data_IF_630092203281
#
_entry.id   IF_630092203281
#
_cell.length_a   1.000
_cell.length_b   1.000
_cell.length_c   1.000
_cell.angle_alpha   90.00
_cell.angle_beta   90.00
_cell.angle_gamma   90.00
#
_symmetry.space_group_name_H-M   'P 1'
#
loop_
_entity.id
_entity.type
_entity.pdbx_description
1 polymer ?
#
# COMPACT_ATOMS: atom_id res chain seq x y z
N UNK A 1 -1.36 -17.70 12.42
CA UNK A 1 -2.20 -16.41 11.88
C UNK A 1 -2.17 -15.94 12.65
N UNK A 2 -2.25 -14.17 12.48
CA UNK A 2 -2.07 -12.89 12.99
C UNK A 2 -3.13 -13.20 13.61
N UNK A 3 -3.52 -11.98 14.93
CA UNK A 3 -4.85 -11.23 15.22
C UNK A 3 -4.66 -10.25 15.93
N UNK A 4 -5.52 -9.02 15.62
CA UNK A 4 -5.31 -8.08 16.09
C UNK A 4 -6.99 -7.56 16.35
N UNK A 5 -7.11 -7.31 18.38
CA UNK A 5 -8.74 -7.48 18.78
C UNK A 5 -9.63 -8.21 18.02
N UNK A 6 -8.91 -9.75 17.84
CA UNK A 6 -9.51 -10.70 17.80
C UNK A 6 -10.08 -11.01 16.40
N UNK A 7 -9.32 -10.12 15.23
CA UNK A 7 -9.42 -10.12 13.98
C UNK A 7 -8.21 -10.20 13.00
N UNK A 8 -7.88 -11.36 11.97
CA UNK A 8 -6.97 -11.48 11.09
C UNK A 8 -6.52 -10.48 9.73
N UNK A 9 -6.30 -9.76 10.19
CA UNK A 9 -6.23 -8.53 9.21
C UNK A 9 -5.17 -9.41 8.72
N UNK A 10 -5.03 -8.75 7.31
CA UNK A 10 -4.23 -8.83 6.23
C UNK A 10 -3.68 -7.71 6.04
N UNK A 11 -4.23 -6.15 6.19
CA UNK A 11 -3.56 -4.91 5.82
C UNK A 11 -2.78 -4.43 6.12
N UNK A 12 -1.41 -3.16 6.18
CA UNK A 12 -0.64 -2.92 6.70
C UNK A 12 -0.37 -2.37 8.14
N UNK A 13 -1.29 -1.97 8.27
CA UNK A 13 -1.52 -1.21 9.41
C UNK A 13 -1.52 -2.29 10.77
N UNK A 14 -2.37 -3.40 10.92
CA UNK A 14 -2.46 -4.08 11.89
C UNK A 14 -2.40 -5.50 11.49
N UNK A 15 -2.35 -6.22 10.28
CA UNK A 15 -2.30 -7.17 9.89
C UNK A 15 -0.95 -8.14 9.46
N UNK A 16 -1.25 -9.26 8.77
CA UNK A 16 0.34 -9.98 7.83
C UNK A 16 1.36 -9.47 7.12
N UNK A 17 0.48 -8.15 6.18
CA UNK A 17 1.34 -7.59 5.64
C UNK A 17 2.89 -6.86 6.34
N UNK A 18 2.26 -6.17 7.13
CA UNK A 18 3.57 -5.64 7.62
C UNK A 18 4.30 -6.50 8.93
N UNK A 19 3.58 -7.11 9.33
CA UNK A 19 4.90 -8.52 9.88
C UNK A 19 5.65 -8.73 9.01
N UNK A 20 5.33 -9.72 7.85
CA UNK A 20 5.83 -10.05 6.52
C UNK A 20 6.77 -8.71 5.97
N UNK A 21 6.56 -7.80 6.15
CA UNK A 21 7.57 -6.85 5.63
C UNK A 21 8.43 -6.41 6.55
N UNK A 22 7.81 -6.56 7.84
CA UNK A 22 9.59 -6.36 8.69
C UNK A 22 10.31 -7.33 8.92
N UNK A 23 9.90 -9.17 8.96
CA UNK A 23 11.03 -9.81 8.29
C UNK A 23 11.68 -10.12 7.24
N UNK A 24 10.87 -9.92 6.09
CA UNK A 24 11.70 -8.83 4.72
C UNK A 24 13.22 -8.26 4.97
N UNK A 25 12.71 -7.40 5.51
CA UNK A 25 13.73 -6.28 6.40
C UNK A 25 14.51 -6.47 6.52
N UNK A 26 14.75 -7.94 7.76
CA UNK A 26 16.06 -8.17 8.01
C UNK A 26 16.85 -9.20 7.53
N UNK A 27 17.48 -9.06 6.21
CA UNK A 27 17.88 -9.94 6.01
C UNK A 27 19.05 -10.70 6.41
N UNK A 28 19.43 -10.91 7.71
CA UNK A 28 20.64 -11.59 8.68
C UNK A 28 19.63 -12.68 9.09
N UNK A 29 18.19 -12.59 9.13
CA UNK A 29 17.02 -13.17 9.93
C UNK A 29 16.98 -14.61 9.14
N UNK A 30 16.44 -14.17 7.46
CA UNK A 30 16.31 -14.73 6.95
C UNK A 30 17.31 -15.81 6.11
N UNK A 31 18.57 -15.00 6.06
CA UNK A 31 19.38 -15.41 5.54
C UNK A 31 20.30 -16.61 6.51
N UNK A 32 20.02 -16.61 7.88
CA UNK A 32 20.17 -17.80 9.24
C UNK A 32 19.98 -19.04 9.09
N UNK A 33 19.01 -19.40 8.09
CA UNK A 33 17.91 -20.09 7.73
C UNK A 33 17.37 -20.57 6.64
N UNK A 34 17.94 -21.56 5.53
CA UNK A 34 16.52 -21.25 4.86
C UNK A 34 15.41 -21.86 5.02
N UNK A 35 15.45 -23.01 5.58
CA UNK A 35 13.75 -23.10 5.89
C UNK A 35 12.70 -21.81 6.69
N UNK A 36 13.44 -20.64 7.39
CA UNK A 36 12.98 -19.50 7.31
C UNK A 36 12.65 -18.90 6.62
N UNK A 37 13.52 -18.60 5.42
CA UNK A 37 13.28 -17.68 4.36
C UNK A 37 11.99 -18.46 3.66
N UNK A 38 12.51 -19.57 2.90
CA UNK A 38 11.14 -20.34 2.49
C UNK A 38 10.14 -20.12 3.30
N UNK A 39 10.05 -20.22 4.44
CA UNK A 39 8.11 -20.31 5.27
C UNK A 39 7.75 -19.18 4.96
N UNK A 40 8.87 -17.80 4.96
CA UNK A 40 8.46 -16.38 4.52
C UNK A 40 7.82 -16.39 4.05
N UNK A 41 8.73 -16.38 2.87
CA UNK A 41 8.27 -16.68 1.22
C UNK A 41 6.54 -17.52 0.61
N UNK A 42 6.60 -18.40 1.69
CA UNK A 42 5.06 -19.47 1.74
C UNK A 42 4.28 -18.11 2.13
N UNK A 43 4.64 -17.60 3.12
CA UNK A 43 3.29 -16.92 3.75
C UNK A 43 3.15 -15.38 2.92
N UNK A 44 4.36 -14.70 2.32
CA UNK A 44 3.89 -14.01 1.27
C UNK A 44 2.82 -14.40 -0.18
N UNK A 45 3.59 -15.64 -0.57
CA UNK A 45 2.92 -16.24 -1.51
C UNK A 45 1.35 -16.44 -1.14
N UNK A 46 0.97 -16.76 0.15
CA UNK A 46 -0.40 -16.53 0.30
C UNK A 46 -1.18 -15.35 0.52
N UNK A 47 -0.40 -14.22 1.51
CA UNK A 47 -0.84 -12.93 1.20
C UNK A 47 -1.31 -12.27 -0.60
N UNK A 48 -0.36 -12.45 -1.40
CA UNK A 48 -0.27 -12.87 -2.72
C UNK A 48 -1.56 -13.38 -3.38
N UNK A 49 -1.83 -14.45 -3.32
CA UNK A 49 -3.02 -15.04 -3.06
C UNK A 49 -4.18 -14.55 -2.93
N UNK A 50 -4.17 -13.71 -1.85
CA UNK A 50 -5.19 -13.03 -1.24
C UNK A 50 -5.46 -11.53 -2.60
N UNK A 51 -4.76 -11.48 -3.70
CA UNK A 51 -4.46 -10.35 -4.29
C UNK A 51 -6.78 -10.65 -5.27
N UNK A 52 -7.08 -9.74 -5.39
CA UNK A 52 -8.87 -9.74 -6.41
C UNK A 52 -8.36 -9.19 -7.74
N UNK A 53 -8.99 -9.91 -8.35
CA UNK A 53 -9.19 -9.40 -9.95
C UNK A 53 -9.00 -8.31 -10.24
N UNK A 54 -9.48 -7.48 -9.40
CA UNK A 54 -9.39 -5.97 -9.61
C UNK A 54 -8.09 -5.24 -9.25
N UNK A 55 -7.36 -6.06 -8.25
CA UNK A 55 -5.73 -5.66 -8.04
C UNK A 55 -5.77 -5.36 -6.85
N UNK A 56 -7.16 -5.14 -5.69
CA UNK A 56 -6.64 -4.83 -4.14
C UNK A 56 -7.13 -6.19 -3.45
N UNK A 57 -6.94 -6.15 -2.16
CA UNK A 57 -6.44 -6.55 -1.32
C UNK A 57 -7.49 -6.54 0.01
N UNK A 58 -8.23 -7.91 0.24
CA UNK A 58 -8.61 -8.02 1.32
C UNK A 58 -8.55 -7.22 2.51
N UNK A 59 -9.42 -6.86 3.43
CA UNK A 59 -8.82 -6.47 4.39
C UNK A 59 -8.73 -7.32 5.71
N UNK A 60 -9.44 -8.59 5.56
CA UNK A 60 -9.30 -10.18 7.04
C UNK A 60 -9.73 -11.24 6.41
N UNK A 61 -9.39 -12.00 6.91
CA UNK A 61 -9.28 -13.50 6.37
C UNK A 61 -11.17 -13.75 6.65
N UNK A 62 -11.90 -13.37 7.45
CA UNK A 62 -12.85 -13.19 7.25
C UNK A 62 -14.12 -13.11 5.80
N UNK A 63 -13.00 -12.02 4.84
CA UNK A 63 -13.68 -11.68 3.86
C UNK A 63 -13.23 -12.52 2.57
N UNK A 64 -12.62 -13.89 3.11
CA UNK A 64 -12.12 -14.87 2.38
C UNK A 64 -13.42 -15.79 1.89
N UNK A 65 -14.54 -15.98 2.36
CA UNK A 65 -15.46 -16.65 2.08
C UNK A 65 -16.55 -15.60 1.76
N UNK A 66 -16.28 -14.72 2.08
CA UNK A 66 -18.10 -13.85 1.66
C UNK A 66 -17.32 -12.56 0.47
N UNK A 67 -15.52 -12.33 0.08
CA UNK A 67 -15.68 -11.64 -1.00
C UNK A 67 -15.86 -12.67 -2.44
N UNK A 68 -15.87 -13.95 -2.39
CA UNK A 68 -16.26 -14.79 -3.31
C UNK A 68 -17.39 -14.83 -3.94
N UNK A 69 -18.23 -14.37 -3.08
CA UNK A 69 -20.14 -14.26 -3.53
C UNK A 69 -20.03 -12.46 -3.91
N UNK A 70 -19.57 -11.14 -4.18
CA UNK A 70 -19.75 -10.47 -4.27
C UNK A 70 -18.61 -9.59 -5.33
N UNK A 71 -18.81 -9.72 -6.39
CA UNK A 71 -17.85 -9.25 -7.55
C UNK A 71 -18.38 -7.74 -7.17
N UNK A 72 -17.74 -6.50 -7.13
CA UNK A 72 -18.02 -4.94 -7.28
C UNK A 72 -18.44 -4.42 -6.43
N UNK A 73 -18.43 -4.43 -4.99
CA UNK A 73 -19.10 -3.57 -3.67
C UNK A 73 -18.29 -2.58 -4.25
N UNK A 74 -18.97 -1.30 -3.72
CA UNK A 74 -18.26 0.45 -3.93
C UNK A 74 -17.40 0.19 -2.43
N UNK A 75 -17.64 -0.46 -1.21
CA UNK A 75 -17.05 -0.60 -0.19
C UNK A 75 -15.96 -0.97 0.09
N UNK A 76 -15.05 -1.01 -1.44
CA UNK A 76 -13.78 -1.84 -1.18
C UNK A 76 -12.96 -0.34 -0.08
N UNK A 77 -11.86 -0.80 0.23
CA UNK A 77 -11.07 0.39 0.99
C UNK A 77 -9.49 0.07 0.17
N UNK A 78 -9.23 1.36 -0.37
CA UNK A 78 -8.19 1.54 -1.27
C UNK A 78 -7.24 2.02 -0.23
N UNK A 79 -7.10 2.09 0.90
CA UNK A 79 -6.26 2.58 1.75
C UNK A 79 -4.78 1.73 2.39
N UNK A 80 -3.76 2.54 2.65
CA UNK A 80 -2.44 2.00 3.00
C UNK A 80 -2.85 1.23 4.10
N UNK A 81 -3.88 1.55 5.35
CA UNK A 81 -4.31 0.90 5.83
C UNK A 81 -4.66 -0.57 5.81
N UNK A 82 -5.59 -0.23 5.06
CA UNK A 82 -6.09 -1.78 4.69
C UNK A 82 -6.58 -1.78 3.43
N UNK A 83 -6.12 -2.49 2.08
CA UNK A 83 -6.19 -2.57 1.01
C UNK A 83 -4.80 -2.72 -0.04
N UNK A 84 -4.19 -2.35 -1.32
CA UNK A 84 -3.48 -2.39 -2.08
C UNK A 84 -2.47 -1.54 -2.19
N UNK A 85 -2.96 0.11 -1.72
CA UNK A 85 -1.98 1.13 -1.00
C UNK A 85 -0.64 0.50 -0.09
N UNK A 86 -1.08 -0.49 0.83
CA UNK A 86 -0.31 -0.90 2.29
C UNK A 86 0.30 -2.18 1.77
N UNK A 87 -0.43 -2.98 1.13
CA UNK A 87 -0.12 -4.41 0.62
C UNK A 87 1.41 -4.35 -0.41
N UNK A 88 1.09 -3.16 -1.31
CA UNK A 88 2.10 -3.00 -2.65
C UNK A 88 3.58 -2.89 -1.77
N UNK A 89 3.68 -2.28 -0.56
CA UNK A 89 4.89 -2.35 0.24
C UNK A 89 5.55 -3.76 0.73
N UNK A 90 4.87 -4.58 1.12
CA UNK A 90 5.57 -5.83 1.15
C UNK A 90 5.51 -6.65 -0.12
N UNK A 91 4.88 -6.47 -0.95
CA UNK A 91 5.03 -6.87 -2.80
C UNK A 91 6.19 -6.62 -3.17
N UNK A 92 6.66 -5.13 -2.77
CA UNK A 92 7.60 -4.28 -3.02
C UNK A 92 9.33 -5.19 -2.85
N UNK A 93 9.27 -5.10 -1.25
CA UNK A 93 10.26 -6.24 -0.47
C UNK A 93 10.72 -6.90 -1.03
N UNK A 94 9.50 -8.21 -0.78
CA UNK A 94 9.41 -9.66 -1.71
C UNK A 94 9.92 -9.65 -3.16
N UNK A 95 9.52 -8.86 -4.15
CA UNK A 95 10.78 -8.56 -5.47
C UNK A 95 12.05 -8.21 -5.19
N UNK A 96 12.33 -7.45 -4.26
CA UNK A 96 13.35 -7.37 -4.20
C UNK A 96 14.40 -8.04 -3.75
N UNK A 97 13.75 -8.51 -2.84
CA UNK A 97 14.93 -10.03 -1.76
C UNK A 97 14.77 -11.45 -3.09
N UNK A 98 13.60 -11.71 -3.19
CA UNK A 98 13.65 -12.87 -4.26
C UNK A 98 13.33 -12.59 -5.64
N UNK A 99 13.44 -11.46 -6.55
CA UNK A 99 13.55 -11.07 -7.80
C UNK A 99 12.12 -12.18 -8.39
N UNK A 100 11.08 -12.76 -7.94
CA UNK A 100 10.22 -13.11 -8.38
C UNK A 100 8.92 -12.02 -9.16
N UNK A 101 9.32 -12.30 -10.53
CA UNK A 101 8.17 -11.30 -11.15
C UNK A 101 6.32 -11.12 -10.93
N UNK A 102 5.70 -12.22 -10.01
CA UNK A 102 4.56 -12.04 -9.63
C UNK A 102 4.42 -10.76 -8.74
N UNK A 103 5.40 -11.06 -7.54
CA UNK A 103 4.78 -9.91 -6.73
C UNK A 103 5.35 -8.22 -7.48
N UNK A 104 6.21 -8.46 -8.76
CA UNK A 104 6.51 -7.00 -9.34
C UNK A 104 4.82 -7.18 -10.09
N UNK A 105 4.47 -7.52 -10.54
CA UNK A 105 3.58 -7.63 -11.60
C UNK A 105 1.77 -7.26 -10.45
N UNK A 106 2.09 -7.86 -9.16
CA UNK A 106 0.77 -7.66 -8.15
C UNK A 106 1.60 -5.87 -7.99
N UNK A 107 2.15 -5.57 -7.81
CA UNK A 107 2.16 -3.91 -7.42
C UNK A 107 1.95 -3.35 -8.84
N UNK A 108 2.22 -3.96 -9.80
CA UNK A 108 1.73 -2.92 -11.21
C UNK A 108 0.10 -2.83 -11.08
N UNK A 109 -0.54 -4.10 -10.80
CA UNK A 109 -2.10 -4.82 -10.68
C UNK A 109 -2.56 -3.30 -9.28
N UNK A 110 -2.01 -3.38 -8.46
CA UNK A 110 -2.30 -2.47 -6.95
C UNK A 110 -2.32 -1.18 -7.59
N UNK A 111 -1.03 -0.35 -8.39
CA UNK A 111 -0.84 0.91 -9.21
C UNK A 111 -2.53 1.47 -9.98
N UNK A 112 -2.74 0.07 -10.90
CA UNK A 112 -3.69 0.41 -11.52
C UNK A 112 -5.24 0.70 -11.44
N UNK A 113 -5.23 -0.21 -9.76
CA UNK A 113 -6.38 -0.26 -9.21
C UNK A 113 -6.57 1.46 -8.46
N UNK A 114 -5.06 1.80 -8.03
CA UNK A 114 -4.88 3.12 -6.96
C UNK A 114 -5.14 4.07 -7.95
N UNK A 115 -4.64 4.09 -9.38
CA UNK A 115 -5.07 5.13 -10.21
C UNK A 115 -6.49 5.66 -10.36
N UNK A 116 -7.18 3.95 -10.31
CA UNK A 116 -8.68 4.08 -10.99
C UNK A 116 -9.67 4.63 -9.73
N UNK A 117 -8.89 4.46 -8.71
CA UNK A 117 -10.16 4.34 -7.28
C UNK A 117 -9.21 5.10 -6.24
N UNK A 118 -8.38 5.49 -6.11
CA UNK A 118 -7.40 5.91 -5.09
C UNK A 118 -7.17 7.59 -4.96
N UNK A 119 -8.37 8.32 -5.75
CA UNK A 119 -8.65 9.64 -4.98
C UNK A 119 -10.02 9.57 -4.40
N UNK A 120 -9.75 9.22 -2.50
CA UNK A 120 -9.85 9.12 -2.02
C UNK A 120 -11.11 10.51 -1.69
N UNK A 121 -12.32 10.68 -1.24
CA UNK A 121 -12.75 11.79 -0.23
C UNK A 121 -12.79 11.73 1.43
N UNK A 122 -11.65 10.52 2.10
CA UNK A 122 -11.55 10.12 3.20
C UNK A 122 -10.73 11.78 3.73
N UNK A 123 -9.88 11.86 2.60
CA UNK A 123 -9.36 13.00 3.66
C UNK A 123 -7.24 12.83 2.78
N UNK A 124 -6.82 14.43 2.92
CA UNK A 124 -5.55 14.21 2.86
C UNK A 124 -4.13 13.27 2.85
N UNK A 125 -4.43 12.48 4.17
CA UNK A 125 -3.14 12.07 4.97
C UNK A 125 -3.23 10.98 4.01
N UNK A 126 -1.82 10.18 4.68
CA UNK A 126 -1.00 9.02 4.62
C UNK A 126 -1.67 7.81 4.62
N UNK A 127 -2.28 7.80 5.60
CA UNK A 127 -3.23 6.08 6.12
C UNK A 127 -4.05 5.88 4.98
N UNK A 128 -4.93 6.37 4.83
CA UNK A 128 -6.21 6.54 4.22
C UNK A 128 -6.63 7.86 3.66
N UNK A 129 -6.01 8.46 2.83
CA UNK A 129 -5.86 9.40 2.22
C UNK A 129 -5.30 9.78 0.97
N UNK A 130 -5.21 10.96 0.36
CA UNK A 130 -5.08 10.82 -1.08
C UNK A 130 -3.42 10.72 -1.09
N UNK A 131 -2.37 11.58 -0.31
CA UNK A 131 -1.21 11.39 -0.20
C UNK A 131 -0.52 10.11 -0.02
N UNK A 132 -0.98 9.05 0.68
CA UNK A 132 -0.39 7.93 0.86
C UNK A 132 -1.20 6.80 -0.19
N UNK A 133 -1.84 6.97 -0.96
CA UNK A 133 -1.83 6.70 -2.80
C UNK A 133 -1.23 7.32 -3.23
N UNK A 134 -0.51 8.63 -3.48
CA UNK A 134 0.35 9.06 -4.03
C UNK A 134 1.67 8.61 -4.09
N UNK A 135 1.90 8.27 -2.34
CA UNK A 135 3.17 7.31 -2.63
C UNK A 135 3.96 5.75 -3.23
N UNK A 136 2.31 5.27 -3.28
CA UNK A 136 2.44 3.94 -4.03
C UNK A 136 3.23 4.02 -5.37
N UNK A 137 2.75 4.83 -5.89
CA UNK A 137 3.25 5.52 -7.47
C UNK A 137 4.69 5.89 -7.40
N UNK A 138 5.03 6.96 -6.11
CA UNK A 138 6.71 7.11 -5.91
C UNK A 138 7.90 5.75 -5.98
N UNK A 139 6.80 4.67 -5.00
CA UNK A 139 7.48 3.38 -4.77
C UNK A 139 7.37 2.74 -6.57
N UNK A 140 6.53 2.74 -7.01
CA UNK A 140 6.59 1.91 -8.35
C UNK A 140 7.42 2.75 -9.26
N UNK A 141 7.39 4.01 -9.31
CA UNK A 141 8.54 5.01 -9.99
C UNK A 141 9.98 4.05 -9.59
N UNK A 142 10.25 3.92 -8.83
CA UNK A 142 11.80 3.51 -7.76
C UNK A 142 12.05 2.10 -8.47
N UNK A 143 10.88 1.47 -8.30
CA UNK A 143 11.20 -0.28 -8.84
C UNK A 143 11.02 -0.32 -10.22
N UNK A 144 10.83 0.35 -11.09
CA UNK A 144 10.42 0.25 -12.39
C UNK A 144 11.07 1.41 -13.71
N UNK A 145 11.06 2.46 -12.68
CA UNK A 145 11.53 3.86 -13.75
C UNK A 145 10.80 3.95 -14.52
N UNK A 146 9.39 3.40 -14.90
CA UNK A 146 8.42 4.31 -15.88
C UNK A 146 8.06 5.36 -15.08
N UNK A 147 8.19 6.22 -16.01
CA UNK A 147 7.79 8.06 -16.20
C UNK A 147 6.22 8.11 -15.58
N UNK A 148 5.23 6.94 -16.53
CA UNK A 148 4.23 6.90 -16.14
C UNK A 148 3.50 6.75 -14.28
N UNK A 149 4.79 6.26 -13.82
CA UNK A 149 4.20 6.49 -12.41
C UNK A 149 4.14 7.79 -11.29
N UNK A 150 5.54 8.64 -12.36
CA UNK A 150 5.79 9.56 -11.22
C UNK A 150 4.73 10.74 -11.94
N UNK A 151 4.23 10.77 -13.20
CA UNK A 151 2.76 11.14 -13.79
C UNK A 151 1.75 11.15 -12.91
N UNK A 152 1.46 10.09 -12.53
CA UNK A 152 -0.13 9.39 -11.40
C UNK A 152 0.52 10.22 -10.22
N UNK A 153 1.86 9.88 -9.35
CA UNK A 153 1.96 11.05 -8.40
C UNK A 153 1.98 12.34 -8.63
N UNK A 154 1.85 12.61 -9.56
CA UNK A 154 2.00 14.58 -9.37
C UNK A 154 0.40 14.83 -9.72
N UNK A 155 -0.33 13.92 -10.71
CA UNK A 155 -1.86 13.98 -10.71
C UNK A 155 -2.38 13.70 -9.22
N UNK A 156 -1.81 12.71 -8.29
CA UNK A 156 -2.16 13.03 -6.65
C UNK A 156 -2.41 14.02 -5.87
N UNK A 157 -0.77 14.58 -6.35
CA UNK A 157 -0.46 16.17 -5.42
C UNK A 157 -1.23 17.11 -5.92
N UNK A 158 -1.59 17.30 -7.65
CA UNK A 158 -2.82 18.17 -8.11
C UNK A 158 -3.76 18.19 -8.03
N UNK A 159 -4.38 16.80 -7.33
CA UNK A 159 -5.35 16.80 -6.95
C UNK A 159 -5.89 17.14 -5.54
N UNK A 160 -5.27 17.19 -4.35
CA UNK A 160 -5.19 17.53 -3.27
C UNK A 160 -5.58 19.10 -3.18
N UNK A 161 -4.72 19.78 -4.12
CA UNK A 161 -5.44 21.00 -3.96
C UNK A 161 -6.55 21.78 -5.25
N UNK A 162 -7.36 20.93 -5.58
CA UNK A 162 -8.35 20.88 -6.30
C UNK A 162 -9.37 21.50 -5.42
N UNK A 163 -10.21 22.71 -6.41
CA UNK A 163 -11.50 22.79 -5.87
C UNK A 163 -12.36 21.65 -5.28
N UNK A 164 -12.53 20.61 -5.85
CA UNK A 164 -13.46 19.49 -5.97
C UNK A 164 -12.78 18.78 -5.04
N UNK A 165 -11.61 18.84 -4.61
CA UNK A 165 -10.96 17.94 -3.12
C UNK A 165 -11.40 19.12 -2.10
N UNK A 166 -11.24 20.20 -2.00
CA UNK A 166 -11.18 21.18 -0.75
C UNK A 166 -13.05 20.99 -0.66
N UNK A 167 -13.74 20.74 -1.75
CA UNK A 167 -14.96 20.92 -1.16
C UNK A 167 -15.25 19.57 -0.43
N UNK A 168 -14.89 18.74 -1.36
CA UNK A 168 -15.93 17.04 -1.23
C UNK A 168 -15.05 16.33 0.07
N UNK A 169 -13.92 16.74 0.34
CA UNK A 169 -12.75 15.90 1.75
C UNK A 169 -13.35 15.87 2.72
N UNK A 170 -13.58 14.78 3.97
CA UNK A 170 -13.69 14.95 4.97
C UNK A 170 -12.70 15.66 5.42
N UNK A 171 -12.76 16.53 6.96
CA UNK A 171 -11.58 16.83 7.79
C UNK A 171 -11.46 15.81 8.82
N UNK A 172 -9.78 15.19 8.72
CA UNK A 172 -9.53 14.73 9.89
C UNK A 172 -9.49 14.37 11.22
N UNK A 173 -9.65 13.73 12.02
CA UNK A 173 -9.89 13.42 13.51
C UNK A 173 -8.52 14.33 14.00
N UNK A 174 -7.58 14.40 13.29
CA UNK A 174 -6.34 14.62 13.92
C UNK A 174 -5.86 15.78 12.75
N UNK A 175 -6.29 16.99 12.28
CA UNK A 175 -6.56 17.55 10.46
C UNK A 175 -4.77 18.04 10.32
N UNK A 176 -3.99 18.01 11.76
CA UNK A 176 -2.45 18.19 11.45
C UNK A 176 -1.44 16.92 11.72
N UNK A 177 -2.22 15.94 12.09
CA UNK A 177 -1.19 14.93 12.40
C UNK A 177 -0.63 14.46 11.09
N UNK A 178 0.70 13.45 11.36
CA UNK A 178 1.18 12.55 10.33
C UNK A 178 0.33 11.71 9.59
N UNK A 179 -0.69 10.47 10.12
CA UNK A 179 -1.10 9.88 9.40
C UNK A 179 -2.34 10.37 9.09
N UNK A 180 -3.29 10.82 9.58
CA UNK A 180 -4.72 11.49 8.48
C UNK A 180 -4.01 13.56 8.08
N UNK A 181 -3.58 13.76 8.60
CA UNK A 181 -3.36 15.60 8.19
C UNK A 181 -2.55 15.65 7.51
N UNK A 182 -2.69 17.06 7.13
CA UNK A 182 -1.51 17.68 6.30
C UNK A 182 -0.16 17.49 6.47
N UNK A 183 0.25 17.26 7.40
CA UNK A 183 1.60 16.91 8.12
C UNK A 183 2.11 15.39 7.09
N UNK A 184 1.14 14.78 6.45
CA UNK A 184 1.17 13.41 5.86
C UNK A 184 1.47 14.13 4.81
N UNK A 185 0.42 14.97 3.93
CA UNK A 185 0.58 15.49 2.94
C UNK A 185 1.91 16.21 2.35
N UNK A 186 2.59 17.06 3.49
CA UNK A 186 3.43 17.89 3.40
C UNK A 186 4.76 17.13 3.32
N UNK A 187 4.90 15.78 3.89
CA UNK A 187 5.61 14.72 3.64
C UNK A 187 6.31 13.77 1.78
N UNK A 188 4.69 14.07 1.98
CA UNK A 188 4.40 13.22 0.45
C UNK A 188 4.53 14.16 -0.63
N UNK A 189 3.94 15.58 -0.38
CA UNK A 189 4.96 17.05 -1.66
C UNK A 189 6.25 16.99 -2.20
N UNK A 190 7.32 16.90 -0.38
CA UNK A 190 8.29 16.97 -0.39
C UNK A 190 9.53 15.48 -0.95
N UNK A 191 8.83 14.55 -0.78
CA UNK A 191 9.49 13.28 -1.46
C UNK A 191 8.80 13.33 -2.68
N UNK A 192 7.93 13.63 -3.36
CA UNK A 192 7.32 13.96 -4.69
C UNK A 192 8.19 14.80 -5.57
N UNK A 193 8.98 15.83 -4.91
CA UNK A 193 10.24 16.60 -5.20
C UNK A 193 11.78 15.97 -5.33
N UNK A 194 12.07 15.23 -5.24
CA UNK A 194 12.88 13.81 -4.79
C UNK A 194 12.53 12.70 -5.52
N UNK A 195 11.84 11.94 -6.18
CA UNK A 195 11.01 10.44 -6.59
C UNK A 195 12.28 9.93 -6.28
N UNK A 196 13.75 9.86 -6.31
CA UNK A 196 14.21 8.79 -6.11
C UNK A 196 14.93 8.40 -4.84
N UNK A 197 14.80 9.79 -3.74
CA UNK A 197 14.91 9.19 -2.13
C UNK A 197 13.47 8.92 -1.62
N UNK A 198 12.44 9.32 -2.24
CA UNK A 198 11.09 8.95 -1.93
C UNK A 198 11.15 7.62 -1.06
N UNK A 199 10.29 7.26 -0.31
CA UNK A 199 9.90 6.18 0.71
C UNK A 199 8.34 7.10 1.66
N UNK A 200 7.66 5.61 1.66
CA UNK A 200 6.57 6.13 2.48
C UNK A 200 6.97 6.12 4.10
N UNK A 201 6.63 7.26 5.27
CA UNK A 201 7.04 7.50 6.16
C UNK A 201 6.93 5.82 6.94
N UNK A 202 8.71 5.88 7.61
CA UNK A 202 8.56 4.43 8.07
C UNK A 202 8.58 3.44 7.59
N UNK A 203 8.71 3.07 5.76
CA UNK A 203 8.27 1.88 5.44
C UNK A 203 9.00 2.24 3.91
N UNK A 204 10.59 2.35 3.98
CA UNK A 204 11.42 2.31 3.23
C UNK A 204 11.99 0.99 2.96
N UNK A 205 11.72 -0.01 1.87
CA UNK A 205 11.38 -1.20 1.22
C UNK A 205 13.27 -1.23 0.24
N UNK A 206 13.97 -0.41 0.09
CA UNK A 206 14.70 -0.73 -0.74
C UNK A 206 16.14 -0.86 -0.14
#
# INVERSE_FOLDING_TARGET
MYAYYGTEYLGAAHGLCAILQILIQVPSFLDSDADIDKTVQTCVDYLLSQQTTTGNFLCSTDEIDYSRRIIGNDDELIHWCHGAPGVIYTMAAAYLRWKDQRYLDSCKRAGDLIWRKGLLRKGPGICHGVAGNGYAFLLLYKLTNDERYLYRAAKFADFIHSSQFQTDARIPDSPYSLYEGIAGTACFLADFIEPDKAHFPFQDVF
#
